data_IF_694183654783
#
_entry.id   IF_694183654783
#
_cell.length_a   1.000
_cell.length_b   1.000
_cell.length_c   1.000
_cell.angle_alpha   90.00
_cell.angle_beta   90.00
_cell.angle_gamma   90.00
#
_symmetry.space_group_name_H-M   'P 1'
#
loop_
_entity.id
_entity.type
_entity.pdbx_description
1 polymer ?
#
# COMPACT_ATOMS: atom_id res chain seq x y z
N UNK A 1 -11.08 6.80 -9.50
CA UNK A 1 -11.34 6.28 -7.72
C UNK A 1 -10.13 6.77 -6.74
N UNK A 2 -10.56 7.06 -5.56
CA UNK A 2 -9.51 7.85 -4.98
C UNK A 2 -9.19 6.80 -4.34
N UNK A 3 -7.47 6.88 -3.75
CA UNK A 3 -6.69 6.42 -2.94
C UNK A 3 -6.85 7.64 -1.51
N UNK A 4 -6.68 6.96 -0.44
CA UNK A 4 -6.25 7.53 0.71
C UNK A 4 -4.81 7.26 1.06
N UNK A 5 -4.21 8.43 1.52
CA UNK A 5 -2.93 8.28 1.51
C UNK A 5 -2.68 9.01 3.03
N UNK A 6 -2.42 8.50 3.84
CA UNK A 6 -1.58 9.19 5.31
C UNK A 6 -0.52 8.73 5.83
N UNK A 7 0.38 9.54 6.00
CA UNK A 7 1.52 10.00 6.58
C UNK A 7 1.66 10.95 8.08
N UNK A 8 2.30 9.99 8.79
CA UNK A 8 2.63 10.45 10.27
C UNK A 8 3.13 11.59 9.89
N UNK A 9 4.19 12.19 9.24
CA UNK A 9 4.96 13.30 9.31
C UNK A 9 4.28 14.33 7.90
N UNK A 10 3.99 13.65 6.78
CA UNK A 10 3.55 14.68 5.97
C UNK A 10 2.14 14.70 5.47
N UNK A 11 1.64 14.45 6.50
CA UNK A 11 -0.51 14.30 6.66
C UNK A 11 -0.55 13.75 5.41
N UNK A 12 -2.31 13.89 5.03
CA UNK A 12 -2.79 13.16 4.74
C UNK A 12 -3.11 13.79 2.98
N UNK A 13 -3.87 12.94 1.96
CA UNK A 13 -4.33 13.17 0.81
C UNK A 13 -5.57 12.22 0.31
N UNK A 14 -6.28 12.59 -0.21
CA UNK A 14 -7.20 11.93 -1.48
C UNK A 14 -6.64 11.78 -2.59
N UNK A 15 -6.27 11.17 -3.49
CA UNK A 15 -5.88 11.39 -4.34
C UNK A 15 -6.13 9.95 -5.54
N UNK A 16 -6.47 10.60 -6.86
CA UNK A 16 -7.11 9.72 -8.30
C UNK A 16 -5.81 8.67 -8.42
N UNK A 17 -6.10 7.69 -9.14
CA UNK A 17 -4.73 6.34 -8.72
C UNK A 17 -3.71 7.23 -9.88
N UNK A 18 -4.25 7.88 -11.28
CA UNK A 18 -3.34 8.49 -11.76
C UNK A 18 -2.47 9.61 -11.26
N UNK A 19 -3.28 10.41 -10.33
CA UNK A 19 -2.24 11.38 -9.52
C UNK A 19 -1.06 10.75 -8.38
N UNK A 20 -1.77 9.91 -8.15
CA UNK A 20 -0.89 8.97 -7.21
C UNK A 20 0.18 8.14 -7.65
N UNK A 21 -0.03 7.75 -8.75
CA UNK A 21 1.05 7.09 -9.70
C UNK A 21 2.05 8.19 -10.18
N UNK A 22 1.71 9.67 -10.40
CA UNK A 22 3.06 10.31 -11.07
C UNK A 22 3.48 11.23 -10.50
N UNK A 23 3.67 10.70 -8.82
CA UNK A 23 4.27 11.05 -7.94
C UNK A 23 5.60 10.33 -7.79
N UNK A 24 5.35 9.09 -8.84
CA UNK A 24 6.56 8.14 -8.67
C UNK A 24 7.83 9.13 -9.89
N UNK A 25 8.60 8.76 -9.46
CA UNK A 25 9.77 9.08 -10.56
C UNK A 25 10.17 8.20 -11.41
N UNK A 26 9.49 6.68 -11.22
CA UNK A 26 10.01 5.54 -11.46
C UNK A 26 8.75 4.47 -11.57
N UNK A 27 8.87 4.42 -13.20
CA UNK A 27 7.10 3.52 -13.74
C UNK A 27 8.05 2.89 -14.57
N UNK A 28 7.57 1.70 -14.53
CA UNK A 28 7.63 0.25 -15.01
C UNK A 28 6.83 -0.91 -15.73
N UNK A 29 6.89 -2.25 -16.10
CA UNK A 29 5.74 -2.98 -16.24
C UNK A 29 6.29 -3.89 -15.11
N UNK A 30 5.24 -4.47 -14.64
CA UNK A 30 5.28 -5.17 -13.51
C UNK A 30 5.62 -6.54 -13.60
N UNK A 31 6.03 -7.05 -14.85
CA UNK A 31 6.54 -8.25 -15.29
C UNK A 31 8.35 -8.08 -15.11
N UNK A 32 9.02 -6.79 -15.31
CA UNK A 32 9.94 -6.39 -14.11
C UNK A 32 10.68 -7.11 -13.41
N UNK A 33 9.58 -6.67 -12.70
CA UNK A 33 10.24 -7.19 -11.02
C UNK A 33 9.51 -8.39 -10.11
N UNK A 34 8.08 -8.81 -11.04
CA UNK A 34 7.27 -9.87 -10.77
C UNK A 34 7.17 -10.82 -11.79
N UNK A 35 7.53 -12.09 -11.39
CA UNK A 35 7.36 -12.88 -12.60
C UNK A 35 6.28 -13.55 -12.71
N UNK A 36 5.67 -13.24 -14.21
CA UNK A 36 3.91 -13.49 -14.42
C UNK A 36 3.08 -11.98 -14.40
N UNK A 37 3.64 -10.95 -13.52
CA UNK A 37 2.86 -10.24 -13.19
C UNK A 37 2.84 -9.20 -14.86
N UNK A 38 1.51 -8.47 -15.10
CA UNK A 38 1.85 -7.68 -16.68
C UNK A 38 0.92 -6.59 -16.07
N UNK A 39 1.24 -5.24 -17.23
CA UNK A 39 0.71 -3.99 -16.82
C UNK A 39 1.60 -2.95 -16.13
N UNK A 40 0.88 -1.38 -16.19
CA UNK A 40 1.62 -0.32 -15.85
C UNK A 40 1.94 -0.43 -13.94
N UNK A 41 2.69 -0.35 -13.46
CA UNK A 41 3.38 -0.35 -12.12
C UNK A 41 4.35 1.14 -11.71
N UNK A 42 4.24 1.46 -10.64
CA UNK A 42 5.61 2.51 -10.36
C UNK A 42 6.43 1.69 -8.91
N UNK A 43 7.46 2.30 -8.66
CA UNK A 43 8.55 2.08 -7.26
C UNK A 43 7.48 2.68 -5.98
N UNK A 44 7.54 1.72 -5.07
CA UNK A 44 7.01 2.05 -3.71
C UNK A 44 7.69 3.23 -3.62
N UNK A 45 9.66 2.90 -3.74
CA UNK A 45 10.24 3.78 -2.94
C UNK A 45 10.96 4.91 -3.77
N UNK A 46 10.42 5.42 -4.91
CA UNK A 46 10.44 6.32 -5.86
C UNK A 46 9.48 7.07 -5.92
N UNK A 47 8.28 6.46 -5.32
CA UNK A 47 6.75 7.26 -5.26
C UNK A 47 7.18 7.69 -4.05
N UNK A 48 7.35 7.32 -2.71
CA UNK A 48 7.51 7.79 -1.53
C UNK A 48 8.01 8.73 -1.48
N UNK A 49 9.24 9.10 -2.22
CA UNK A 49 10.31 10.13 -2.40
C UNK A 49 9.71 11.51 -2.68
N UNK A 50 8.53 10.85 -4.06
CA UNK A 50 8.23 12.13 -4.99
C UNK A 50 6.53 12.98 -3.86
N UNK A 51 6.17 11.72 -2.78
CA UNK A 51 4.95 12.07 -2.14
C UNK A 51 5.94 13.22 -0.91
N UNK A 52 7.25 12.93 -0.48
CA UNK A 52 7.49 13.66 0.45
C UNK A 52 7.72 15.19 -0.16
N UNK A 53 8.60 14.84 -1.44
CA UNK A 53 8.81 15.94 -2.34
C UNK A 53 7.40 17.28 -2.73
N UNK A 54 6.53 16.66 -3.34
CA UNK A 54 4.73 17.35 -3.33
C UNK A 54 4.41 17.92 -1.76
N UNK A 55 5.36 17.26 -1.05
CA UNK A 55 5.02 18.04 0.72
C UNK A 55 5.95 19.12 1.05
N UNK A 56 6.52 19.47 0.39
CA UNK A 56 7.69 20.43 0.52
C UNK A 56 8.56 19.92 1.50
N UNK A 57 8.83 18.80 1.97
CA UNK A 57 9.87 18.01 2.24
C UNK A 57 11.30 17.89 1.72
N UNK A 58 12.44 18.63 1.12
CA UNK A 58 13.21 18.44 0.81
C UNK A 58 14.48 17.68 1.68
N UNK A 59 15.43 16.86 1.11
CA UNK A 59 16.70 16.32 1.82
C UNK A 59 16.12 15.43 2.30
N UNK A 60 17.04 14.29 2.49
CA UNK A 60 16.40 13.27 3.75
C UNK A 60 16.31 13.53 4.83
N UNK A 61 14.97 13.12 5.03
CA UNK A 61 13.91 12.72 6.16
C UNK A 61 14.26 11.46 6.91
N UNK A 62 13.06 11.32 7.87
CA UNK A 62 12.91 10.51 8.76
C UNK A 62 12.92 8.67 7.45
N UNK A 63 13.96 8.14 8.01
CA UNK A 63 13.14 6.54 7.37
C UNK A 63 12.06 6.28 7.66
N UNK A 64 10.96 5.82 7.05
CA UNK A 64 9.95 5.55 7.99
C UNK A 64 10.31 3.85 8.33
N UNK A 65 9.07 3.46 9.51
CA UNK A 65 9.27 2.10 9.75
C UNK A 65 8.81 0.78 8.95
N UNK A 66 7.72 1.50 7.71
CA UNK A 66 7.27 0.72 7.15
C UNK A 66 5.73 1.48 6.42
N UNK A 67 5.35 0.44 5.75
CA UNK A 67 3.57 0.76 5.06
C UNK A 67 2.62 0.05 5.64
N UNK A 68 1.61 0.25 5.78
CA UNK A 68 0.12 -0.41 6.12
C UNK A 68 -0.41 -0.09 5.17
N UNK A 69 -0.81 -1.19 4.12
CA UNK A 69 -2.30 -1.24 3.21
C UNK A 69 -3.20 -1.42 3.94
N UNK A 70 -4.16 -0.92 3.56
CA UNK A 70 -6.02 -1.48 3.32
C UNK A 70 -6.31 -1.73 2.26
N UNK A 71 -6.99 -2.84 2.18
CA UNK A 71 -7.52 -2.98 0.77
C UNK A 71 -9.40 -3.13 1.12
N UNK A 72 -9.74 -3.15 0.05
CA UNK A 72 -11.25 -2.28 -0.42
C UNK A 72 -12.34 -4.18 0.73
N UNK A 73 -11.64 -5.46 1.15
CA UNK A 73 -12.12 -6.02 1.63
C UNK A 73 -11.84 -6.05 2.35
N UNK A 74 -11.61 -5.07 3.37
CA UNK A 74 -10.63 -4.65 4.71
C UNK A 74 -9.73 -5.79 5.15
N UNK A 75 -9.26 -6.51 4.25
CA UNK A 75 -8.04 -7.04 4.62
C UNK A 75 -7.20 -5.83 4.54
N UNK A 76 -5.60 -6.11 5.71
CA UNK A 76 -4.70 -5.52 5.76
C UNK A 76 -3.36 -5.85 5.79
N UNK A 77 -2.21 -5.03 5.67
CA UNK A 77 -0.83 -5.57 5.91
C UNK A 77 -0.16 -4.62 5.97
N UNK A 78 0.61 -4.81 6.97
CA UNK A 78 1.70 -4.05 7.45
C UNK A 78 3.09 -4.97 6.53
N UNK A 79 4.12 -3.75 6.03
CA UNK A 79 5.32 -4.42 5.21
C UNK A 79 6.25 -3.80 6.10
N UNK A 80 7.71 -4.23 6.90
CA UNK A 80 8.28 -3.16 6.97
C UNK A 80 9.31 -2.13 5.94
N UNK A 81 10.01 -1.27 6.17
CA UNK A 81 10.57 -0.50 4.58
C UNK A 81 11.51 -1.50 4.10
N UNK A 82 12.70 -2.19 5.52
CA UNK A 82 13.41 -2.86 4.60
C UNK A 82 12.66 -3.66 3.33
N UNK A 83 11.60 -4.30 3.65
CA UNK A 83 10.98 -5.26 2.70
C UNK A 83 10.41 -4.62 1.62
N UNK A 84 10.39 -3.42 1.58
CA UNK A 84 9.95 -2.36 0.51
C UNK A 84 10.94 -2.31 -0.53
N UNK A 85 12.03 -1.92 -0.67
CA UNK A 85 13.42 -1.99 -1.33
C UNK A 85 12.72 -2.25 -2.79
N UNK A 86 12.41 -3.40 -3.11
CA UNK A 86 11.53 -3.66 -4.47
C UNK A 86 10.06 -3.72 -4.84
N UNK A 87 9.66 -3.12 -3.86
CA UNK A 87 7.99 -3.32 -4.44
C UNK A 87 7.63 -2.30 -5.05
N UNK A 88 6.63 -2.65 -5.31
CA UNK A 88 5.47 -1.71 -6.69
C UNK A 88 3.98 -1.79 -6.42
N UNK A 89 3.71 -0.95 -7.13
CA UNK A 89 2.19 -0.86 -6.99
C UNK A 89 1.70 -0.29 -8.92
N UNK A 90 0.84 -1.34 -8.86
CA UNK A 90 0.23 -1.93 -10.13
C UNK A 90 -1.09 -1.44 -10.53
N UNK A 91 -1.01 -0.67 -11.41
CA UNK A 91 -2.54 0.45 -10.99
C UNK A 91 -3.28 0.68 -12.72
N UNK A 92 -2.25 -0.52 -13.62
CA UNK A 92 -3.07 0.01 -14.92
C UNK A 92 -2.72 -1.40 -15.41
N UNK A 93 -3.72 -1.79 -16.71
CA UNK A 93 -3.33 -3.30 -17.88
C UNK A 93 -2.20 -2.27 -18.70
N UNK A 94 -1.30 -3.19 -19.46
CA UNK A 94 -0.38 -2.86 -20.28
C UNK A 94 -0.97 -2.06 -21.64
N UNK A 95 -2.30 -1.82 -21.53
CA UNK A 95 -2.93 -0.99 -22.74
C UNK A 95 -3.45 0.39 -22.23
N UNK A 96 -3.32 0.67 -21.15
CA UNK A 96 -3.54 2.00 -20.28
C UNK A 96 -5.22 1.93 -19.50
N UNK A 97 -5.22 0.95 -19.77
CA UNK A 97 -6.77 0.77 -18.91
C UNK A 97 -6.46 0.25 -17.61
N UNK A 98 -7.72 0.66 -16.74
CA UNK A 98 -8.06 0.23 -15.35
C UNK A 98 -7.89 -1.16 -15.06
N UNK A 99 -7.14 -1.72 -13.78
CA UNK A 99 -6.94 -3.27 -13.86
C UNK A 99 -8.34 -4.17 -13.78
N UNK A 100 -7.89 -4.75 -14.11
CA UNK A 100 -9.81 -6.66 -13.94
C UNK A 100 -9.15 -6.42 -12.95
N UNK A 101 -7.98 -7.12 -12.62
CA UNK A 101 -7.79 -8.14 -10.93
C UNK A 101 -7.25 -6.98 -10.17
N UNK A 102 -7.80 -6.92 -8.86
CA UNK A 102 -7.24 -6.20 -7.88
C UNK A 102 -7.40 -5.09 -7.70
N UNK A 103 -8.30 -3.96 -8.40
CA UNK A 103 -8.42 -2.97 -8.84
C UNK A 103 -8.96 -2.32 -7.25
N UNK A 104 -8.37 -0.80 -7.38
CA UNK A 104 -7.82 -0.10 -8.21
C UNK A 104 -6.46 -0.30 -8.32
N UNK A 105 -5.50 -0.70 -7.29
CA UNK A 105 -4.53 -0.72 -6.80
C UNK A 105 -4.16 -2.24 -6.25
N UNK A 106 -3.02 -2.80 -7.14
CA UNK A 106 -2.31 -4.02 -6.16
C UNK A 106 -0.87 -4.00 -6.20
N UNK A 107 -0.79 -3.82 -4.74
CA UNK A 107 1.13 -3.94 -3.97
C UNK A 107 1.46 -5.51 -4.34
N UNK A 108 2.53 -4.98 -4.90
CA UNK A 108 3.86 -6.66 -4.78
C UNK A 108 5.03 -6.24 -4.24
N UNK A 109 5.32 -7.11 -3.30
CA UNK A 109 6.69 -7.32 -2.60
C UNK A 109 7.72 -8.22 -2.52
N UNK A 110 8.06 -8.41 -4.13
CA UNK A 110 9.21 -9.40 -4.32
C UNK A 110 9.94 -9.65 -3.02
N UNK A 111 10.26 -10.72 -3.07
CA UNK A 111 11.37 -11.14 -1.89
C UNK A 111 10.73 -10.63 -0.73
N UNK A 112 9.54 -10.39 -0.50
CA UNK A 112 9.01 -10.17 1.06
C UNK A 112 9.10 -11.66 2.03
N UNK A 113 8.73 -11.54 3.20
CA UNK A 113 8.55 -13.01 3.83
C UNK A 113 7.16 -13.14 3.82
N UNK A 114 6.35 -12.98 2.74
CA UNK A 114 5.14 -13.69 2.71
C UNK A 114 4.78 -13.43 1.37
N UNK A 115 3.56 -14.13 0.72
CA UNK A 115 2.91 -14.06 -0.40
C UNK A 115 1.52 -13.17 -0.05
N UNK A 116 0.82 -13.02 1.01
CA UNK A 116 -0.12 -12.26 1.66
C UNK A 116 0.05 -11.00 1.76
N UNK A 117 1.75 -10.53 1.95
CA UNK A 117 2.21 -9.19 1.50
C UNK A 117 1.69 -8.65 0.21
N UNK A 118 1.08 -9.48 -1.00
CA UNK A 118 0.96 -8.71 -2.35
C UNK A 118 -0.69 -8.40 -2.17
N UNK A 119 -0.84 -7.62 -1.75
CA UNK A 119 -2.32 -7.15 -1.61
C UNK A 119 -3.06 -6.66 -2.40
N UNK A 120 -4.27 -7.19 -2.68
CA UNK A 120 -4.90 -6.65 -4.14
C UNK A 120 -6.20 -5.48 -3.56
N UNK A 121 -6.51 -4.85 -4.25
CA UNK A 121 -7.33 -3.64 -4.55
C UNK A 121 -7.39 -2.78 -2.89
N UNK A 122 -6.27 -2.26 -2.91
CA UNK A 122 -5.65 -1.07 -2.17
C UNK A 122 -6.60 0.16 -2.06
N UNK A 123 -6.74 0.53 -1.14
CA UNK A 123 -7.38 1.86 -1.25
C UNK A 123 -6.79 2.44 -0.11
N UNK A 124 -6.20 2.32 0.79
CA UNK A 124 -5.46 3.28 1.56
C UNK A 124 -4.10 2.29 2.22
N UNK A 125 -3.02 3.73 1.91
CA UNK A 125 -1.67 3.42 2.56
C UNK A 125 -1.71 4.49 3.52
N UNK A 126 -1.02 3.96 4.47
CA UNK A 126 -0.22 4.39 5.74
C UNK A 126 1.12 4.23 5.60
N UNK A 127 2.11 5.22 5.84
CA UNK A 127 3.49 5.64 6.64
C UNK A 127 3.56 5.85 7.40
N UNK A 128 3.79 4.87 8.08
CA UNK A 128 4.64 4.75 9.69
C UNK A 128 6.08 4.89 10.00
N UNK A 129 6.01 5.54 11.35
CA UNK A 129 7.31 6.02 11.73
C UNK A 129 7.97 5.53 13.13
N UNK A 130 6.89 5.53 14.03
CA UNK A 130 7.21 4.81 15.25
C UNK A 130 6.79 2.94 15.26
N UNK A 131 7.81 2.82 15.67
CA UNK A 131 7.37 0.85 16.24
C UNK A 131 6.36 0.23 16.95
N UNK A 132 5.64 0.53 16.73
CA UNK A 132 4.66 0.26 17.14
C UNK A 132 3.89 -1.00 16.34
N UNK A 133 4.47 -0.94 15.82
CA UNK A 133 3.89 -2.54 15.12
C UNK A 133 4.48 -3.10 14.80
N UNK A 134 5.94 -3.69 15.50
CA UNK A 134 6.42 -4.82 15.42
C UNK A 134 7.55 -4.15 13.86
N UNK A 135 8.51 -5.74 14.76
CA UNK A 135 9.88 -5.17 13.60
C UNK A 135 9.89 -6.50 12.16
N UNK A 136 8.44 -6.65 12.38
CA UNK A 136 8.36 -7.72 10.99
C UNK A 136 6.79 -7.36 10.74
N UNK A 137 6.51 -8.19 9.42
CA UNK A 137 5.65 -8.25 8.39
C UNK A 137 4.57 -8.77 8.99
N UNK A 138 3.14 -8.20 8.89
CA UNK A 138 2.20 -8.85 9.57
C UNK A 138 0.93 -8.64 8.59
N UNK A 139 -0.11 -9.50 8.31
CA UNK A 139 -1.33 -9.32 7.74
C UNK A 139 -2.32 -9.91 8.41
N UNK A 140 -3.89 -9.47 7.89
CA UNK A 140 -4.89 -10.58 8.65
C UNK A 140 -6.26 -9.68 7.82
N UNK A 141 -7.72 -10.51 8.33
CA UNK A 141 -8.59 -9.03 8.14
C UNK A 141 -8.88 -8.48 9.20
N UNK A 142 -9.11 -6.85 9.29
CA UNK A 142 -10.00 -6.00 10.27
C UNK A 142 -11.30 -7.03 10.36
N UNK A 143 -10.75 -7.59 11.64
CA UNK A 143 -12.13 -7.82 12.57
C UNK A 143 -12.69 -6.70 13.51
N UNK A 144 -13.71 -6.08 12.60
CA UNK A 144 -14.38 -5.19 13.70
C UNK A 144 -15.67 -5.71 14.40
N UNK A 145 -15.08 -6.40 15.61
CA UNK A 145 -16.23 -6.71 16.50
C UNK A 145 -17.04 -5.55 16.77
N UNK A 146 -18.14 -5.16 16.70
CA UNK A 146 -19.21 -4.48 16.93
C UNK A 146 -19.30 -4.68 18.24
N UNK A 147 -19.68 -3.98 19.56
CA UNK A 147 -20.39 -4.84 20.85
C UNK A 147 -21.80 -4.93 20.63
N UNK A 148 -22.53 -4.77 19.34
CA UNK A 148 -23.47 -5.66 19.46
C UNK A 148 -23.10 -7.39 19.11
N UNK A 149 -21.72 -7.78 18.94
CA UNK A 149 -21.54 -9.14 18.17
C UNK A 149 -20.83 -9.64 19.49
N UNK A 150 -20.61 -8.92 20.89
CA UNK A 150 -20.44 -9.06 21.45
C UNK A 150 -21.29 -10.28 23.50
N UNK A 151 -22.68 -9.58 22.48
CA UNK A 151 -23.37 -9.58 23.34
C UNK A 151 -23.84 -10.99 22.64
N UNK A 152 -23.57 -12.05 23.99
CA UNK A 152 -24.04 -13.45 23.83
C UNK A 152 -25.53 -13.39 23.93
N UNK A 153 -25.95 -14.10 23.12
CA UNK A 153 -27.79 -14.75 22.97
C UNK A 153 -27.72 -14.93 24.48
N UNK A 154 -28.76 -14.38 24.87
CA UNK A 154 -29.38 -14.46 26.56
C UNK A 154 -30.19 -15.41 26.28
N UNK A 155 -29.66 -16.93 26.61
CA UNK A 155 -30.15 -18.10 26.18
C UNK A 155 -31.30 -18.20 27.42
N UNK A 156 -32.44 -18.19 27.16
CA UNK A 156 -33.47 -18.50 27.79
C UNK A 156 -33.61 -20.17 28.76
#
# INVERSE_FOLDING_TARGET
MKIEVYDEMYGMAKLEVDELARLSSVHLEAGERVAGASGRAFDVPAWYRGWRESRGAGGDGETPSGIRVEAADEFQAFIPWEELGRAIILYGQAGGEPLDKGYPLRLYVPGGSSECLNVKSVVRIRVLYRSGEGASASYGFRNRVTPEQLRKPDGT
#
